data_IF_128611054509
#
_entry.id   IF_128611054509
#
_cell.length_a   1.000
_cell.length_b   1.000
_cell.length_c   1.000
_cell.angle_alpha   90.00
_cell.angle_beta   90.00
_cell.angle_gamma   90.00
#
_symmetry.space_group_name_H-M   'P 1'
#
loop_
_entity.id
_entity.type
_entity.pdbx_description
1 polymer ?
#
# COMPACT_ATOMS: atom_id res chain seq x y z
N UNK A 1 -10.10 17.70 -18.45
CA UNK A 1 -10.11 17.73 -16.82
C UNK A 1 -9.35 16.62 -16.34
N UNK A 2 -7.93 16.46 -15.82
CA UNK A 2 -7.80 15.02 -15.06
C UNK A 2 -8.76 14.50 -14.07
N UNK A 3 -8.88 13.50 -14.25
CA UNK A 3 -9.78 12.70 -13.04
C UNK A 3 -8.84 12.59 -11.92
N UNK A 4 -8.82 13.71 -11.18
CA UNK A 4 -7.96 13.28 -9.97
C UNK A 4 -8.69 12.18 -9.46
N UNK A 5 -7.71 10.61 -8.77
CA UNK A 5 -7.71 9.77 -8.00
C UNK A 5 -8.69 10.57 -6.96
N UNK A 6 -10.27 10.29 -6.61
CA UNK A 6 -10.66 10.42 -5.32
C UNK A 6 -10.50 8.73 -4.52
N UNK A 7 -9.55 9.05 -3.37
CA UNK A 7 -9.79 7.82 -2.41
C UNK A 7 -10.69 7.21 -1.59
N UNK A 8 -11.15 6.35 -2.07
CA UNK A 8 -11.89 5.63 -1.01
C UNK A 8 -11.29 4.80 -0.08
N UNK A 9 -10.58 3.89 -0.34
CA UNK A 9 -10.42 2.66 0.66
C UNK A 9 -8.48 2.64 0.20
N UNK A 10 -7.96 2.31 1.33
CA UNK A 10 -6.55 1.46 1.22
C UNK A 10 -6.17 0.29 1.04
N UNK A 11 -5.81 -0.76 -0.18
CA UNK A 11 -5.86 -2.54 0.32
C UNK A 11 -4.64 -2.66 0.42
N UNK A 12 -4.75 -3.75 1.47
CA UNK A 12 -3.12 -4.55 1.70
C UNK A 12 -3.28 -5.43 0.96
N UNK A 13 -2.11 -6.05 0.18
CA UNK A 13 -2.00 -7.36 -0.02
C UNK A 13 -1.02 -7.69 1.13
N UNK A 14 -1.16 -8.95 1.65
CA UNK A 14 -0.12 -9.84 2.42
C UNK A 14 -0.30 -10.77 2.70
N UNK A 15 0.48 -11.38 3.83
CA UNK A 15 0.28 -12.43 4.37
C UNK A 15 -0.24 -12.66 5.80
N UNK A 16 -0.42 -13.78 6.26
CA UNK A 16 -0.79 -14.02 7.86
C UNK A 16 0.61 -13.75 9.22
N UNK A 17 1.32 -14.71 8.08
CA UNK A 17 2.95 -15.28 8.85
C UNK A 17 4.27 -14.26 7.85
N UNK A 18 3.37 -13.02 7.14
CA UNK A 18 4.46 -11.85 7.06
C UNK A 18 5.15 -10.79 8.38
N UNK A 19 5.96 -11.19 8.07
CA UNK A 19 7.46 -10.54 9.63
C UNK A 19 6.85 -8.88 9.40
N UNK A 20 6.40 -8.20 8.71
CA UNK A 20 6.16 -6.72 8.28
C UNK A 20 4.73 -6.59 8.53
N UNK A 21 3.70 -7.55 8.04
CA UNK A 21 2.10 -7.49 8.62
C UNK A 21 2.19 -6.77 9.58
N UNK A 22 2.14 -6.22 10.65
CA UNK A 22 1.81 -5.65 11.93
C UNK A 22 2.31 -4.05 11.74
N UNK A 23 3.71 -4.03 10.83
CA UNK A 23 4.05 -2.58 10.74
C UNK A 23 3.22 -2.02 9.80
N UNK A 24 3.07 -2.71 8.59
CA UNK A 24 2.90 -1.94 7.44
C UNK A 24 1.76 -1.81 7.75
N UNK A 25 0.54 -2.69 8.53
CA UNK A 25 -1.18 -2.55 9.18
C UNK A 25 -1.01 -1.06 10.03
N UNK A 26 0.57 -0.59 11.04
CA UNK A 26 0.14 0.25 12.19
C UNK A 26 -0.02 1.58 10.87
N UNK A 27 0.89 1.49 10.16
CA UNK A 27 1.15 2.70 9.16
C UNK A 27 -0.10 2.87 8.19
N UNK A 28 -0.82 1.68 7.61
CA UNK A 28 -1.61 2.14 6.82
C UNK A 28 -2.93 2.76 7.66
N UNK A 29 -3.18 2.21 8.91
CA UNK A 29 -4.35 2.03 10.02
C UNK A 29 -4.16 3.61 9.79
N UNK A 30 -3.21 4.24 10.45
CA UNK A 30 -2.74 5.84 10.69
C UNK A 30 -3.18 6.52 9.64
N UNK A 31 -2.80 6.35 8.35
CA UNK A 31 -3.18 6.80 7.56
C UNK A 31 -4.17 7.55 7.25
N UNK A 32 -5.10 6.07 6.85
CA UNK A 32 -6.48 5.67 6.73
C UNK A 32 -7.02 6.72 7.84
N UNK A 33 -7.10 6.30 9.01
CA UNK A 33 -8.01 7.12 10.00
C UNK A 33 -7.49 8.62 9.91
N UNK A 34 -6.71 9.26 9.36
CA UNK A 34 -6.66 11.16 9.32
C UNK A 34 -7.19 11.02 8.33
N UNK A 35 -7.43 9.99 7.66
CA UNK A 35 -7.91 10.61 6.08
C UNK A 35 -9.37 10.04 5.77
N UNK A 36 -10.03 9.50 6.69
CA UNK A 36 -11.40 9.02 6.59
C UNK A 36 -11.55 7.86 5.67
N UNK A 37 -10.64 6.83 5.05
CA UNK A 37 -10.35 5.88 4.76
C UNK A 37 -11.07 4.68 5.18
N UNK A 38 -11.18 4.08 4.42
CA UNK A 38 -11.38 1.87 4.81
C UNK A 38 -10.02 1.26 4.79
N UNK A 39 -9.62 0.19 4.77
CA UNK A 39 -9.00 -0.62 4.98
C UNK A 39 -9.05 -1.79 4.71
N UNK A 40 -8.76 -2.53 4.03
CA UNK A 40 -9.32 -4.07 3.51
C UNK A 40 -7.51 -4.46 3.20
N UNK A 41 -7.94 -5.77 4.19
CA UNK A 41 -6.57 -6.69 3.75
C UNK A 41 -6.48 -7.88 3.22
N UNK A 42 -5.98 -7.50 1.87
CA UNK A 42 -6.03 -9.37 1.12
C UNK A 42 -4.85 -10.08 1.23
N UNK A 43 -5.48 -11.30 1.87
CA UNK A 43 -4.11 -12.42 2.35
C UNK A 43 -4.04 -12.79 1.19
N UNK A 44 -2.38 -12.71 0.35
CA UNK A 44 -1.80 -13.69 -0.63
C UNK A 44 -3.22 -13.93 -2.37
N UNK A 45 -3.38 -12.45 -2.03
CA UNK A 45 -3.84 -12.21 -3.40
C UNK A 45 -3.24 -12.19 -4.09
N UNK A 46 -2.63 -13.10 -5.20
CA UNK A 46 -1.81 -13.56 -6.32
C UNK A 46 -2.29 -12.66 -7.23
N UNK A 47 -3.88 -12.31 -7.76
CA UNK A 47 -4.37 -12.43 -8.88
C UNK A 47 -4.31 -10.94 -9.18
N UNK A 48 -4.90 -10.35 -8.00
CA UNK A 48 -4.40 -8.58 -7.85
C UNK A 48 -3.16 -8.12 -7.89
N UNK A 49 -1.86 -9.08 -7.05
CA UNK A 49 -0.66 -8.84 -7.65
C UNK A 49 -0.03 -9.14 -8.81
N UNK A 50 -0.39 -9.56 -9.71
CA UNK A 50 -0.44 -9.44 -10.84
C UNK A 50 -1.05 -8.62 -11.76
N UNK A 51 -2.03 -8.29 -11.24
CA UNK A 51 -2.81 -6.95 -12.39
C UNK A 51 -2.28 -5.63 -11.46
N UNK A 52 -2.38 -5.77 -10.68
CA UNK A 52 -2.09 -4.43 -10.03
C UNK A 52 -0.51 -4.13 -9.22
N UNK A 53 0.11 -4.97 -8.72
CA UNK A 53 0.91 -4.91 -7.97
C UNK A 53 2.66 -4.71 -8.65
N UNK A 54 3.55 -3.74 -7.91
CA UNK A 54 4.65 -4.40 -8.55
C UNK A 54 5.81 -5.20 -8.52
N UNK A 55 6.68 -5.83 -9.77
CA UNK A 55 7.45 -6.73 -10.18
C UNK A 55 8.46 -6.30 -9.63
N UNK A 56 9.38 -7.62 -8.93
CA UNK A 56 10.68 -7.47 -8.61
C UNK A 56 11.48 -7.70 -10.53
N UNK A 57 12.36 -7.82 -10.52
CA UNK A 57 13.16 -7.99 -11.46
C UNK A 57 12.88 -9.54 -12.39
N UNK A 58 12.61 -10.51 -11.63
CA UNK A 58 12.15 -11.84 -11.63
C UNK A 58 11.31 -11.82 -12.06
N UNK A 59 10.04 -11.08 -12.19
CA UNK A 59 8.82 -11.19 -12.21
C UNK A 59 7.86 -11.33 -11.00
N UNK A 60 8.39 -11.56 -9.63
CA UNK A 60 7.64 -11.65 -8.24
C UNK A 60 6.93 -10.37 -7.84
N UNK A 61 6.04 -10.79 -7.24
CA UNK A 61 5.08 -9.64 -6.70
C UNK A 61 5.36 -9.97 -5.25
N UNK A 62 6.45 -9.06 -4.78
CA UNK A 62 6.52 -9.00 -3.33
C UNK A 62 5.82 -8.52 -2.38
N UNK A 63 5.59 -9.12 -1.31
CA UNK A 63 4.53 -8.88 -0.11
C UNK A 63 5.33 -8.02 1.03
N UNK A 64 4.41 -7.39 1.97
CA UNK A 64 3.51 -6.57 1.72
C UNK A 64 3.46 -5.60 0.87
N UNK A 65 2.32 -5.33 -0.08
CA UNK A 65 2.32 -4.18 -1.03
C UNK A 65 1.05 -3.09 -0.45
N UNK A 66 1.09 -2.19 -0.57
CA UNK A 66 -0.24 -0.87 -0.55
C UNK A 66 -0.76 -0.05 -1.61
N UNK A 67 -2.28 -0.29 -1.95
CA UNK A 67 -2.57 0.41 -2.98
C UNK A 67 -3.79 1.42 -2.47
N UNK A 68 -4.10 2.08 -3.60
CA UNK A 68 -5.23 3.29 -3.35
C UNK A 68 -6.17 2.59 -4.22
N UNK A 69 -7.33 2.12 -3.85
CA UNK A 69 -8.93 2.34 -4.88
C UNK A 69 -9.48 3.58 -4.59
N UNK A 70 -9.65 3.81 -5.92
CA UNK A 70 -10.56 5.50 -6.06
C UNK A 70 -11.75 4.98 -6.39
N UNK A 71 -12.73 6.11 -6.06
CA UNK A 71 -14.19 5.77 -6.04
C UNK A 71 -14.31 5.95 -7.39
N UNK A 72 -13.95 5.92 -8.45
CA UNK A 72 -14.14 5.53 -9.67
C UNK A 72 -13.76 4.39 -10.18
N UNK A 73 -13.26 3.18 -8.80
CA UNK A 73 -12.81 2.01 -9.27
C UNK A 73 -11.30 2.19 -9.42
N UNK A 74 -10.83 2.78 -10.12
CA UNK A 74 -9.44 2.54 -10.59
C UNK A 74 -8.05 2.32 -9.04
N UNK A 75 -7.25 1.14 -9.61
CA UNK A 75 -6.20 1.20 -8.52
C UNK A 75 -4.96 1.76 -8.99
N UNK A 76 -4.34 2.14 -7.98
CA UNK A 76 -2.89 2.53 -7.83
C UNK A 76 -2.39 2.15 -6.81
N UNK A 77 -0.96 1.73 -7.10
CA UNK A 77 0.56 1.25 -6.29
C UNK A 77 0.56 2.29 -5.67
N UNK A 78 0.79 2.29 -4.15
CA UNK A 78 1.14 3.02 -2.73
C UNK A 78 2.22 2.93 -2.42
N UNK A 79 2.69 1.75 -2.17
CA UNK A 79 3.93 0.97 -1.27
C UNK A 79 4.00 -0.25 -1.51
N UNK A 80 5.55 -0.82 -2.19
CA UNK A 80 5.87 -2.08 -2.69
C UNK A 80 6.86 -2.42 -1.11
N UNK A 81 7.37 -1.82 -0.43
CA UNK A 81 7.84 -2.39 0.96
C UNK A 81 7.94 -0.98 1.65
N UNK A 82 7.99 -1.14 3.29
CA UNK A 82 8.35 -0.17 4.26
C UNK A 82 10.17 0.33 3.53
N UNK A 83 10.50 1.62 3.28
CA UNK A 83 11.40 1.98 2.91
C UNK A 83 12.53 2.11 4.53
N UNK A 84 13.76 1.67 4.17
CA UNK A 84 14.77 2.10 4.91
C UNK A 84 15.33 3.29 6.03
N UNK A 85 15.74 3.52 6.78
CA UNK A 85 16.33 4.52 6.90
C UNK A 85 17.64 4.31 6.76
N UNK A 86 18.39 5.86 7.25
CA UNK A 86 20.01 5.88 6.87
C UNK A 86 20.87 4.50 7.80
N UNK A 87 20.03 4.12 9.10
CA UNK A 87 20.87 2.65 9.40
C UNK A 87 20.33 1.69 8.78
N UNK A 88 19.69 1.78 8.44
CA UNK A 88 19.16 0.27 7.50
C UNK A 88 18.04 -0.39 8.02
N UNK A 89 16.74 0.79 8.72
CA UNK A 89 16.08 -0.02 9.87
C UNK A 89 14.90 0.66 8.91
N UNK A 90 13.79 -0.13 9.53
CA UNK A 90 12.17 0.40 8.27
C UNK A 90 11.73 1.57 9.35
N UNK A 91 11.33 2.46 8.32
CA UNK A 91 11.18 3.98 8.56
C UNK A 91 9.58 4.08 8.08
N UNK A 92 8.87 4.21 9.22
CA UNK A 92 7.58 4.08 9.19
C UNK A 92 7.30 5.47 8.70
N UNK A 93 7.59 6.59 8.96
CA UNK A 93 7.54 7.81 8.33
C UNK A 93 7.64 8.04 6.69
N UNK A 94 8.78 7.40 6.02
CA UNK A 94 8.79 6.99 4.77
C UNK A 94 7.97 6.78 4.39
N UNK A 95 7.20 5.55 4.96
CA UNK A 95 6.03 4.80 4.41
C UNK A 95 4.83 5.59 4.46
N UNK A 96 4.61 6.04 6.01
CA UNK A 96 2.97 7.08 5.54
C UNK A 96 3.40 8.18 4.37
N UNK A 97 4.36 8.84 4.45
CA UNK A 97 4.39 9.65 3.17
C UNK A 97 4.14 9.02 1.89
N UNK A 98 4.87 8.47 1.16
CA UNK A 98 4.37 7.44 0.25
C UNK A 98 2.76 7.39 0.08
N UNK A 99 2.25 6.15 1.26
CA UNK A 99 0.98 6.44 1.30
C UNK A 99 0.58 7.84 1.04
N UNK A 100 0.74 8.46 1.44
CA UNK A 100 0.01 10.29 1.45
C UNK A 100 0.06 10.71 0.53
N UNK A 101 1.32 10.71 -0.81
CA UNK A 101 1.79 11.26 -1.79
C UNK A 101 0.67 10.52 -3.00
N UNK A 102 0.59 9.16 -2.30
CA UNK A 102 0.05 8.60 -3.29
C UNK A 102 -1.53 8.49 -3.38
N UNK A 103 -2.45 8.98 -2.51
CA UNK A 103 -3.42 9.89 -2.40
C UNK A 103 -3.73 11.02 -2.74
N UNK A 104 -3.07 11.80 -2.75
CA UNK A 104 -2.90 13.32 -3.44
C UNK A 104 -2.67 13.40 -4.61
N UNK A 105 -2.78 12.24 -5.82
CA UNK A 105 -1.90 12.41 -6.98
C UNK A 105 -3.00 11.49 -7.92
#
# INVERSE_FOLDING_TARGET
MELMCKPKRLIVVTASYDPLRRKVMRVVNKVASERGLEVEVREEDWVFLVRHGEKDELGGAPIPQVFVECEDGTIRHALTRIPLDERGKPDPQAAERAIASALSG
#
